data_IF_373698591170
#
_entry.id   IF_373698591170
#
_cell.length_a   1.000
_cell.length_b   1.000
_cell.length_c   1.000
_cell.angle_alpha   90.00
_cell.angle_beta   90.00
_cell.angle_gamma   90.00
#
_symmetry.space_group_name_H-M   'P 1'
#
loop_
_entity.id
_entity.type
_entity.pdbx_description
1 polymer ?
#
# COMPACT_ATOMS: atom_id res chain seq x y z
N UNK A 1 15.24 -30.88 -24.64
CA UNK A 1 15.52 -29.88 -23.91
C UNK A 1 15.04 -28.46 -24.26
N UNK A 2 14.18 -28.32 -24.25
CA UNK A 2 14.08 -26.83 -24.42
C UNK A 2 14.77 -25.89 -23.54
N UNK A 3 15.50 -25.12 -24.04
CA UNK A 3 16.21 -23.78 -23.17
C UNK A 3 14.60 -22.86 -23.04
N UNK A 4 14.64 -22.65 -22.21
CA UNK A 4 13.51 -21.49 -21.71
C UNK A 4 13.88 -20.17 -22.11
N UNK A 5 13.78 -19.47 -23.05
CA UNK A 5 13.88 -18.24 -22.98
C UNK A 5 14.27 -17.35 -21.94
N UNK A 6 14.36 -16.58 -21.34
CA UNK A 6 14.37 -15.70 -20.04
C UNK A 6 13.58 -14.44 -21.07
N UNK A 7 12.21 -14.31 -20.78
CA UNK A 7 12.12 -12.94 -21.36
C UNK A 7 13.20 -11.91 -20.86
N UNK A 8 13.41 -10.78 -21.96
CA UNK A 8 14.18 -10.00 -21.84
C UNK A 8 13.62 -8.21 -21.16
N UNK A 9 13.84 -7.78 -20.01
CA UNK A 9 13.78 -6.64 -19.26
C UNK A 9 12.54 -5.81 -20.44
N UNK A 10 12.96 -5.14 -21.65
CA UNK A 10 12.23 -4.28 -22.36
C UNK A 10 10.60 -4.98 -22.96
N UNK A 11 10.68 -6.69 -23.41
CA UNK A 11 9.89 -7.19 -23.42
C UNK A 11 8.50 -7.29 -22.35
N UNK A 12 8.85 -7.35 -21.77
CA UNK A 12 7.93 -8.07 -20.78
C UNK A 12 6.48 -6.67 -20.10
N UNK A 13 5.05 -7.73 -20.33
CA UNK A 13 4.01 -6.82 -19.60
C UNK A 13 4.05 -7.39 -18.16
N UNK A 14 4.32 -6.54 -17.10
CA UNK A 14 3.60 -7.46 -15.83
C UNK A 14 2.50 -7.63 -15.75
N UNK A 15 1.71 -6.44 -16.32
CA UNK A 15 0.64 -6.66 -15.95
C UNK A 15 -0.24 -7.71 -16.41
N UNK A 16 0.38 -8.56 -17.91
CA UNK A 16 -0.61 -9.30 -18.49
C UNK A 16 0.08 -11.03 -17.34
N UNK A 17 1.12 -10.55 -16.51
CA UNK A 17 1.15 -12.02 -15.61
C UNK A 17 0.61 -11.97 -14.00
N UNK A 18 -0.57 -11.15 -14.11
CA UNK A 18 -1.16 -11.38 -13.18
C UNK A 18 -2.79 -11.83 -13.86
N UNK A 19 -3.51 -12.77 -13.16
CA UNK A 19 -5.15 -12.31 -13.46
C UNK A 19 -5.94 -11.46 -13.28
N UNK A 20 -5.36 -10.37 -11.85
CA UNK A 20 -6.13 -9.55 -11.42
C UNK A 20 -5.43 -8.19 -11.06
N UNK A 21 -5.04 -6.95 -11.29
CA UNK A 21 -4.52 -5.61 -11.42
C UNK A 21 -4.34 -5.09 -10.05
N UNK A 22 -3.44 -5.18 -9.43
CA UNK A 22 -3.54 -4.16 -7.79
C UNK A 22 -4.28 -4.53 -6.87
N UNK A 23 -5.13 -3.92 -6.74
CA UNK A 23 -6.25 -3.56 -5.31
C UNK A 23 -7.16 -4.77 -5.78
N UNK A 24 -7.62 -4.92 -6.70
CA UNK A 24 -8.95 -5.61 -7.14
C UNK A 24 -8.13 -7.18 -7.13
N UNK A 25 -7.26 -7.54 -6.43
CA UNK A 25 -7.47 -8.52 -5.87
C UNK A 25 -7.63 -9.09 -4.35
N UNK A 26 -7.84 -7.82 -3.88
CA UNK A 26 -8.09 -7.89 -2.39
C UNK A 26 -9.55 -8.99 -2.29
N UNK A 27 -9.73 -9.34 -1.01
CA UNK A 27 -10.35 -9.82 -0.80
C UNK A 27 -11.52 -9.75 -0.41
N UNK A 28 -12.84 -9.67 -0.71
CA UNK A 28 -14.01 -8.52 -0.59
C UNK A 28 -14.03 -8.74 0.91
N UNK A 29 -14.73 -7.28 1.44
CA UNK A 29 -14.89 -6.87 2.81
C UNK A 29 -15.57 -8.07 3.85
N UNK A 30 -16.95 -8.30 3.44
CA UNK A 30 -17.77 -9.29 3.49
C UNK A 30 -16.93 -10.07 4.12
N UNK A 31 -16.50 -11.29 2.93
CA UNK A 31 -15.97 -12.34 3.25
C UNK A 31 -14.59 -12.77 4.01
N UNK A 32 -13.80 -11.36 3.95
CA UNK A 32 -12.97 -11.30 5.03
C UNK A 32 -13.82 -10.64 6.66
N UNK A 33 -14.38 -9.82 6.75
CA UNK A 33 -15.09 -9.79 7.94
C UNK A 33 -15.52 -11.39 8.50
N UNK A 34 -16.42 -12.76 7.88
CA UNK A 34 -17.12 -13.41 8.33
C UNK A 34 -15.93 -14.44 8.55
N UNK A 35 -14.26 -14.37 8.04
CA UNK A 35 -13.53 -15.09 8.21
C UNK A 35 -12.70 -14.48 9.78
N UNK A 36 -12.39 -13.35 9.70
CA UNK A 36 -12.12 -12.71 11.31
C UNK A 36 -12.51 -12.79 12.11
N UNK A 37 -14.26 -13.00 11.92
CA UNK A 37 -15.07 -13.18 13.07
C UNK A 37 -15.14 -14.55 13.84
N UNK A 38 -14.40 -15.22 13.52
CA UNK A 38 -14.25 -16.56 14.06
C UNK A 38 -12.66 -16.71 14.85
N UNK A 39 -12.04 -15.38 14.50
CA UNK A 39 -10.82 -15.65 15.35
C UNK A 39 -11.02 -15.38 17.13
N UNK A 40 -9.96 -15.73 17.79
CA UNK A 40 -10.03 -15.56 19.28
C UNK A 40 -9.89 -14.22 18.94
N UNK A 41 -10.82 -13.04 20.33
CA UNK A 41 -9.91 -11.86 20.03
C UNK A 41 -8.90 -11.90 21.60
N UNK A 42 -7.96 -10.71 21.08
CA UNK A 42 -7.01 -10.61 21.44
C UNK A 42 -7.44 -9.18 22.73
N UNK A 43 -7.25 -9.67 23.94
CA UNK A 43 -7.52 -8.38 24.68
C UNK A 43 -5.96 -8.19 25.26
N UNK A 44 -5.43 -6.56 25.09
CA UNK A 44 -4.06 -6.34 25.24
C UNK A 44 -4.42 -4.28 25.61
N UNK A 45 -4.14 -3.71 26.91
CA UNK A 45 -4.16 -2.84 27.15
C UNK A 45 -3.80 -1.58 26.39
N UNK A 46 -2.24 -1.84 25.94
CA UNK A 46 -1.73 -1.06 24.80
C UNK A 46 -2.11 -1.31 23.35
N UNK A 47 -2.75 -1.99 23.09
CA UNK A 47 -3.76 -2.23 21.46
C UNK A 47 -4.78 -1.05 21.36
N UNK A 48 -4.13 -0.02 20.98
CA UNK A 48 -4.99 1.33 20.81
C UNK A 48 -6.09 1.30 19.66
N UNK A 49 -5.37 0.71 18.50
CA UNK A 49 -6.06 0.15 17.54
C UNK A 49 -5.85 -0.94 16.81
N UNK A 50 -6.46 -2.13 16.47
CA UNK A 50 -6.42 -3.50 16.08
C UNK A 50 -7.66 -3.43 15.30
N UNK A 51 -7.86 -4.80 14.94
CA UNK A 51 -8.92 -5.58 14.03
C UNK A 51 -10.19 -5.18 14.16
N UNK A 52 -10.28 -4.73 15.00
CA UNK A 52 -12.29 -4.39 15.60
C UNK A 52 -12.55 -3.07 15.01
N UNK A 53 -11.49 -1.90 14.73
CA UNK A 53 -11.76 -0.83 13.98
C UNK A 53 -11.55 -0.43 12.33
N UNK A 54 -11.26 -1.77 11.84
CA UNK A 54 -10.71 -1.76 10.25
C UNK A 54 -10.06 -0.78 9.97
N UNK A 55 -9.06 -0.24 10.75
CA UNK A 55 -8.26 1.18 10.35
C UNK A 55 -7.27 0.77 9.72
N UNK A 56 -6.57 1.47 9.12
CA UNK A 56 -5.11 2.03 8.09
C UNK A 56 -4.77 1.18 8.18
N UNK A 57 -4.03 0.70 10.13
CA UNK A 57 -2.73 0.13 10.50
C UNK A 57 -3.16 0.23 11.76
N UNK A 58 -2.58 -0.84 12.52
CA UNK A 58 -2.60 -1.17 13.83
C UNK A 58 -1.47 -0.50 14.76
N UNK A 59 -2.12 0.00 15.85
CA UNK A 59 -1.14 1.04 16.81
C UNK A 59 -1.04 0.05 18.05
N UNK A 60 0.03 -0.04 18.43
CA UNK A 60 0.67 -0.61 20.00
C UNK A 60 1.50 0.57 20.83
N UNK A 61 0.96 0.41 21.63
CA UNK A 61 1.58 1.53 22.80
C UNK A 61 2.62 0.86 23.11
N UNK A 62 3.90 1.48 23.46
CA UNK A 62 4.91 1.67 24.09
C UNK A 62 5.47 1.74 25.11
N UNK A 63 5.50 3.56 25.18
CA UNK A 63 5.43 4.20 26.30
C UNK A 63 4.06 5.40 26.18
N UNK A 64 4.51 6.40 27.44
CA UNK A 64 3.31 7.25 27.02
C UNK A 64 3.45 8.23 26.00
N UNK A 65 4.57 8.53 25.48
CA UNK A 65 5.09 9.28 24.50
C UNK A 65 5.05 8.58 23.03
N UNK A 66 4.62 7.00 22.86
CA UNK A 66 6.18 6.23 21.79
C UNK A 66 4.70 5.03 21.81
N UNK A 67 3.71 4.88 20.64
CA UNK A 67 3.54 3.77 19.92
C UNK A 67 3.95 3.63 18.53
N UNK A 68 3.48 1.92 18.33
CA UNK A 68 4.05 1.67 17.30
C UNK A 68 3.34 1.89 16.38
N UNK A 69 3.11 2.12 14.70
CA UNK A 69 2.22 1.58 13.75
C UNK A 69 2.60 0.12 12.80
N UNK A 70 1.92 -0.28 13.05
CA UNK A 70 2.53 -1.67 11.86
C UNK A 70 1.48 -1.77 11.10
N UNK A 71 1.96 -1.82 9.64
CA UNK A 71 1.17 -2.24 8.36
C UNK A 71 1.77 -3.39 7.56
N UNK A 72 1.34 -3.76 6.79
CA UNK A 72 1.45 -4.53 5.56
C UNK A 72 0.61 -4.89 4.69
N UNK A 73 1.09 -4.25 3.11
CA UNK A 73 0.37 -4.03 1.81
C UNK A 73 1.66 -4.58 0.49
N UNK A 74 1.19 -5.67 0.07
CA UNK A 74 1.90 -6.24 -1.32
C UNK A 74 0.45 -6.51 -2.23
N UNK A 75 1.21 -6.23 -3.71
CA UNK A 75 0.10 -6.64 -4.52
C UNK A 75 0.34 -6.92 -5.77
N UNK A 76 -0.39 -7.22 -7.01
CA UNK A 76 0.28 -7.70 -8.13
C UNK A 76 0.45 -6.74 -9.08
N UNK A 77 1.41 -6.50 -9.79
CA UNK A 77 1.74 -5.48 -11.30
C UNK A 77 0.90 -4.75 -11.60
N UNK A 78 0.39 -3.12 -11.10
CA UNK A 78 -0.64 -2.54 -12.20
C UNK A 78 0.27 -1.34 -13.29
N UNK A 79 1.81 -1.24 -13.34
CA UNK A 79 2.12 -0.64 -14.52
C UNK A 79 3.19 -1.99 -15.00
N UNK A 80 3.73 -2.08 -16.46
CA UNK A 80 4.46 -2.96 -16.97
C UNK A 80 6.16 -2.22 -16.34
N UNK A 81 6.51 -1.19 -16.01
CA UNK A 81 7.82 -0.97 -15.46
C UNK A 81 8.01 -1.14 -14.53
N UNK A 82 8.86 -1.75 -14.28
CA UNK A 82 9.19 -2.73 -12.87
C UNK A 82 9.86 -1.80 -11.46
N UNK A 83 10.75 -0.49 -12.20
CA UNK A 83 11.20 0.29 -11.25
C UNK A 83 10.03 1.07 -10.69
N UNK A 84 8.77 1.20 -11.46
CA UNK A 84 7.85 2.07 -11.56
C UNK A 84 6.95 1.59 -10.37
N UNK A 85 6.98 -0.19 -10.56
CA UNK A 85 5.93 -0.37 -10.07
C UNK A 85 6.29 -1.00 -8.45
N UNK A 86 7.71 -0.79 -8.38
CA UNK A 86 8.25 -0.70 -6.80
C UNK A 86 7.98 0.43 -6.41
N UNK A 87 8.22 1.72 -7.14
CA UNK A 87 8.04 2.83 -6.40
C UNK A 87 6.11 2.97 -5.98
N UNK A 88 5.53 2.72 -6.70
CA UNK A 88 4.13 2.77 -6.59
C UNK A 88 3.45 1.52 -5.47
N UNK A 89 4.15 0.44 -5.31
CA UNK A 89 3.97 -0.68 -4.16
C UNK A 89 4.47 -0.10 -3.12
N UNK A 90 5.95 0.68 -3.07
CA UNK A 90 6.31 1.54 -1.45
C UNK A 90 5.37 2.46 -0.96
N UNK A 91 4.98 3.29 -2.36
CA UNK A 91 4.62 4.42 -1.28
C UNK A 91 2.97 3.88 -0.96
N UNK A 92 2.28 3.14 -1.83
CA UNK A 92 1.02 2.48 -0.92
C UNK A 92 1.21 2.33 0.55
N UNK A 93 2.23 0.91 1.01
CA UNK A 93 2.64 0.85 1.95
C UNK A 93 3.38 1.46 2.92
N UNK A 94 3.99 2.92 2.63
CA UNK A 94 4.23 4.24 3.29
C UNK A 94 2.99 4.55 3.38
N UNK A 95 1.78 4.93 2.87
CA UNK A 95 0.59 5.85 3.02
C UNK A 95 -0.06 5.30 4.31
N UNK A 96 -0.39 4.19 4.94
CA UNK A 96 -1.22 3.87 5.81
C UNK A 96 -0.48 4.40 7.69
N UNK A 97 0.82 4.70 7.07
CA UNK A 97 1.46 5.62 8.22
C UNK A 97 1.50 6.58 8.37
N UNK A 98 1.55 7.08 7.71
CA UNK A 98 0.65 8.65 7.52
C UNK A 98 -0.50 8.63 7.70
N UNK A 99 -1.39 7.81 7.26
CA UNK A 99 -2.90 8.21 7.29
C UNK A 99 -3.58 7.94 8.86
N UNK A 100 -2.53 7.33 9.74
CA UNK A 100 -2.30 7.36 11.36
C UNK A 100 -1.59 8.33 11.78
N UNK A 101 -1.34 9.35 11.28
CA UNK A 101 -0.47 10.53 11.73
C UNK A 101 0.66 9.95 12.12
N UNK A 102 1.33 9.09 11.65
CA UNK A 102 2.92 8.93 12.07
C UNK A 102 3.79 8.67 11.14
N UNK A 103 5.18 8.56 11.60
CA UNK A 103 6.22 8.54 10.65
C UNK A 103 6.80 7.22 10.42
N UNK A 104 6.73 6.99 8.85
CA UNK A 104 7.87 5.30 8.93
C UNK A 104 9.40 5.72 9.48
N UNK A 105 9.46 4.45 9.71
CA UNK A 105 10.66 4.34 10.49
C UNK A 105 11.64 2.78 9.68
N UNK A 106 11.02 2.07 9.57
CA UNK A 106 11.64 0.91 8.87
C UNK A 106 10.16 0.10 7.79
N UNK A 107 10.89 -0.36 7.11
CA UNK A 107 10.35 -1.20 6.01
C UNK A 107 10.76 -2.34 6.04
N UNK A 108 10.36 -3.63 5.56
CA UNK A 108 10.81 -4.91 5.06
C UNK A 108 10.13 -4.79 3.76
N UNK A 109 11.09 -5.94 2.80
CA UNK A 109 10.46 -6.13 1.15
C UNK A 109 9.41 -7.70 1.89
N UNK A 110 8.27 -7.05 1.02
CA UNK A 110 7.00 -8.47 0.51
C UNK A 110 7.81 -8.71 -0.65
N UNK A 111 8.02 -10.21 -1.26
CA UNK A 111 8.19 -10.20 -2.76
C UNK A 111 7.62 -12.21 -2.66
N UNK A 112 6.83 -11.89 -3.46
CA UNK A 112 6.66 -13.43 -4.42
C UNK A 112 6.88 -13.07 -6.23
N UNK A 113 8.13 -13.79 -6.78
CA UNK A 113 8.57 -13.62 -7.67
C UNK A 113 8.70 -14.82 -8.73
N UNK A 114 7.89 -14.96 -9.62
CA UNK A 114 8.10 -15.79 -11.01
C UNK A 114 9.34 -16.02 -11.16
N UNK A 115 10.00 -17.89 -11.23
CA UNK A 115 11.37 -18.30 -11.84
C UNK A 115 11.66 -17.92 -12.85
N UNK A 116 10.27 -17.69 -13.99
CA UNK A 116 10.62 -17.95 -15.20
C UNK A 116 10.86 -16.31 -15.85
N UNK A 117 11.37 -15.54 -14.72
CA UNK A 117 11.44 -13.91 -15.15
C UNK A 117 12.87 -13.88 -14.99
N UNK A 118 13.51 -12.82 -15.69
CA UNK A 118 15.09 -12.38 -14.96
C UNK A 118 15.29 -11.72 -13.43
N UNK A 119 15.71 -12.14 -12.94
CA UNK A 119 15.94 -11.88 -12.13
C UNK A 119 16.53 -10.11 -11.86
N UNK A 120 17.34 -9.95 -13.06
CA UNK A 120 17.21 -8.74 -13.11
C UNK A 120 16.05 -6.78 -12.75
N UNK A 121 14.42 -7.75 -13.25
CA UNK A 121 13.23 -7.61 -12.75
C UNK A 121 13.17 -6.98 -11.89
N UNK A 122 13.54 -8.11 -10.64
CA UNK A 122 13.22 -8.28 -9.43
C UNK A 122 13.86 -6.73 -8.76
N UNK A 123 15.53 -6.98 -9.42
CA UNK A 123 16.13 -5.84 -9.00
C UNK A 123 15.84 -4.38 -9.21
N UNK A 124 15.23 -4.18 -10.23
CA UNK A 124 14.44 -2.91 -10.66
C UNK A 124 13.60 -2.70 -9.57
N UNK A 125 12.43 -3.47 -9.74
CA UNK A 125 11.43 -3.61 -8.68
C UNK A 125 11.82 -3.16 -6.99
N UNK A 126 12.74 -3.77 -6.54
CA UNK A 126 13.64 -3.52 -5.55
C UNK A 126 14.06 -1.98 -5.21
N UNK A 127 14.83 -1.52 -6.39
CA UNK A 127 15.47 -0.43 -6.51
C UNK A 127 14.31 0.45 -6.73
N UNK A 128 13.24 0.61 -6.68
CA UNK A 128 12.06 1.60 -6.69
C UNK A 128 11.17 1.78 -5.68
N UNK A 129 11.19 0.59 -4.72
CA UNK A 129 10.62 0.23 -3.37
C UNK A 129 11.34 1.29 -2.75
N UNK A 130 13.02 0.52 -2.44
CA UNK A 130 13.90 1.46 -1.62
C UNK A 130 13.82 2.50 -2.41
N UNK A 131 13.65 3.71 -3.06
CA UNK A 131 13.80 4.76 -3.40
C UNK A 131 12.78 5.54 -2.86
N UNK A 132 11.48 5.13 -2.83
CA UNK A 132 10.50 5.64 -1.67
C UNK A 132 10.98 5.41 -0.51
N UNK A 133 11.10 3.95 0.07
CA UNK A 133 11.38 4.50 1.79
C UNK A 133 12.55 5.29 1.42
N UNK A 134 13.67 5.78 1.03
CA UNK A 134 14.70 6.81 1.17
C UNK A 134 13.78 8.25 1.52
N UNK A 135 13.03 8.05 -0.09
CA UNK A 135 12.10 9.94 0.55
C UNK A 135 11.48 9.81 1.69
N UNK A 136 10.88 9.02 2.03
CA UNK A 136 9.98 8.94 3.27
C UNK A 136 10.74 9.19 4.81
N UNK A 137 12.14 8.97 4.27
CA UNK A 137 13.28 8.84 5.58
C UNK A 137 13.42 7.99 6.23
N UNK A 138 12.75 6.98 5.98
CA UNK A 138 12.66 5.42 6.34
C UNK A 138 14.05 4.44 6.06
N UNK A 139 14.25 3.30 7.25
CA UNK A 139 15.18 2.74 6.78
C UNK A 139 14.89 1.26 5.95
N UNK A 140 15.13 0.81 5.06
CA UNK A 140 15.20 -0.85 4.69
C UNK A 140 15.95 -1.68 4.66
N UNK A 141 15.32 -2.48 6.15
CA UNK A 141 15.72 -3.10 6.66
C UNK A 141 15.90 -4.52 6.43
N UNK A 142 15.54 -5.11 5.41
CA UNK A 142 15.29 -6.46 5.06
C UNK A 142 14.25 -6.78 4.53
N UNK A 143 13.70 -8.19 4.60
CA UNK A 143 12.81 -8.50 4.01
C UNK A 143 12.28 -10.03 3.75
N UNK A 144 11.46 -10.46 2.89
CA UNK A 144 11.38 -12.34 2.67
C UNK A 144 10.70 -12.37 1.43
N UNK A 145 11.30 -13.40 0.24
CA UNK A 145 10.88 -13.50 -0.92
C UNK A 145 11.19 -15.19 -1.17
N UNK A 146 10.05 -15.38 -1.75
CA UNK A 146 9.34 -16.71 -2.31
C UNK A 146 8.93 -16.88 -3.92
N UNK A 147 9.23 -18.03 -4.44
CA UNK A 147 8.68 -18.38 -5.44
C UNK A 147 7.06 -18.36 -5.58
N UNK A 148 6.55 -17.61 -6.61
CA UNK A 148 5.69 -17.35 -7.08
C UNK A 148 5.11 -17.51 -8.22
N UNK A 149 3.70 -17.96 -8.93
CA UNK A 149 3.48 -17.86 -10.21
C UNK A 149 3.02 -16.63 -10.76
N UNK A 150 2.48 -15.70 -9.84
CA UNK A 150 2.66 -14.20 -10.01
C UNK A 150 3.23 -12.99 -9.29
N UNK A 151 3.98 -11.71 -10.41
CA UNK A 151 4.55 -11.18 -9.75
C UNK A 151 4.37 -9.96 -8.77
N UNK A 152 4.65 -10.56 -7.02
CA UNK A 152 4.07 -9.72 -6.24
C UNK A 152 5.05 -8.82 -5.27
N UNK A 153 4.16 -7.68 -4.94
CA UNK A 153 5.54 -6.93 -4.13
C UNK A 153 5.17 -5.73 -3.03
N UNK A 154 5.41 -5.49 -2.20
CA UNK A 154 4.94 -4.59 -1.25
C UNK A 154 6.04 -4.83 0.05
N UNK A 155 5.68 -4.08 1.21
CA UNK A 155 6.46 -3.59 2.33
C UNK A 155 5.49 -3.80 3.52
N UNK A 156 6.23 -4.60 4.33
CA UNK A 156 5.59 -4.48 6.17
C UNK A 156 6.24 -3.51 6.63
N UNK A 157 5.70 -2.11 6.81
CA UNK A 157 5.94 -1.27 7.40
C UNK A 157 6.29 -0.60 8.82
N UNK A 158 7.25 -0.12 9.95
CA UNK A 158 7.01 0.19 10.85
C UNK A 158 7.18 1.46 11.15
N UNK A 159 6.17 2.52 11.95
CA UNK A 159 6.12 3.84 12.04
C UNK A 159 5.98 4.17 13.44
N UNK A 160 6.55 4.90 13.89
CA UNK A 160 6.20 5.92 15.15
C UNK A 160 4.94 7.50 15.59
N UNK A 161 4.30 7.01 15.84
CA UNK A 161 3.14 8.16 16.40
C UNK A 161 3.08 8.14 17.80
N UNK A 162 3.06 9.97 18.09
CA UNK A 162 2.91 10.05 19.53
C UNK A 162 1.22 9.69 20.05
N UNK A 163 0.97 9.18 21.08
CA UNK A 163 -0.20 7.91 21.41
C UNK A 163 -1.67 9.14 21.20
N UNK A 164 -1.47 10.35 21.84
CA UNK A 164 -2.22 11.47 21.75
C UNK A 164 -2.02 12.37 20.30
N UNK A 165 -1.37 11.84 19.34
CA UNK A 165 -1.95 12.32 17.96
C UNK A 165 -2.51 11.59 17.02
N UNK A 166 -2.80 10.36 17.35
CA UNK A 166 -3.12 8.98 16.23
C UNK A 166 -4.26 9.91 15.91
N UNK A 167 -4.12 9.63 14.17
CA UNK A 167 -5.17 10.01 13.60
C UNK A 167 -6.17 8.41 13.74
N UNK A 168 -7.27 8.27 13.01
CA UNK A 168 -8.55 7.66 13.12
C UNK A 168 -8.93 7.53 11.68
N UNK A 169 -9.78 6.59 11.62
CA UNK A 169 -10.98 6.30 10.01
C UNK A 169 -12.27 7.04 11.15
N UNK A 170 -12.31 7.21 11.82
CA UNK A 170 -13.78 7.42 12.49
C UNK A 170 -13.71 8.58 13.66
N UNK A 171 -15.13 9.37 13.91
CA UNK A 171 -14.90 10.56 15.02
C UNK A 171 -15.22 11.67 13.92
N UNK A 172 -16.39 11.33 12.52
CA UNK A 172 -16.58 12.94 11.65
C UNK A 172 -17.86 12.72 12.14
N UNK A 173 -18.20 14.57 12.02
CA UNK A 173 -19.60 14.42 12.49
C UNK A 173 -20.41 15.27 11.48
N UNK A 174 -21.40 15.16 11.33
CA UNK A 174 -22.21 16.53 10.24
C UNK A 174 -21.71 17.78 10.23
N UNK A 175 -21.47 18.26 8.98
CA UNK A 175 -20.59 19.64 8.85
C UNK A 175 -19.07 19.53 9.05
N UNK A 176 -18.48 18.42 9.19
CA UNK A 176 -16.91 18.72 8.85
C UNK A 176 -16.76 18.94 7.64
N UNK A 177 -15.61 19.00 7.13
CA UNK A 177 -14.99 19.45 5.62
C UNK A 177 -14.01 18.33 5.43
N UNK A 178 -14.82 17.47 4.24
CA UNK A 178 -14.63 16.62 3.51
C UNK A 178 -12.84 16.73 2.87
N UNK A 179 -11.51 16.86 2.93
CA UNK A 179 -10.44 17.00 1.94
C UNK A 179 -10.20 15.79 1.72
N UNK A 180 -9.70 15.64 -0.02
CA UNK A 180 -9.24 14.88 -1.02
C UNK A 180 -7.86 15.28 -1.09
N UNK A 181 -6.73 14.48 -0.82
CA UNK A 181 -5.64 14.87 -0.77
C UNK A 181 -4.69 14.64 -2.53
N UNK A 182 -5.27 13.31 -3.06
CA UNK A 182 -4.98 13.36 -4.27
C UNK A 182 -6.16 12.71 -5.37
N UNK A 183 -6.20 13.04 -6.22
CA UNK A 183 -7.25 12.54 -7.38
C UNK A 183 -7.54 11.42 -7.50
N UNK A 184 -8.47 10.77 -7.76
CA UNK A 184 -9.15 9.69 -7.33
C UNK A 184 -9.56 9.39 -8.66
N UNK A 185 -9.65 7.70 -9.03
CA UNK A 185 -9.82 7.18 -10.47
C UNK A 185 -8.94 6.14 -10.81
N UNK A 186 -7.07 6.41 -10.12
CA UNK A 186 -6.63 5.07 -10.56
C UNK A 186 -7.01 3.85 -10.77
N UNK A 187 -7.89 3.25 -9.97
CA UNK A 187 -8.26 2.14 -10.74
C UNK A 187 -8.90 1.87 -11.67
N UNK A 188 -9.58 2.99 -12.28
CA UNK A 188 -10.14 2.54 -13.67
C UNK A 188 -9.28 3.24 -14.74
N UNK A 189 -8.13 3.71 -14.46
CA UNK A 189 -7.23 3.78 -15.44
C UNK A 189 -6.00 2.74 -15.38
N UNK A 190 -5.69 2.16 -14.25
CA UNK A 190 -5.15 0.75 -14.47
C UNK A 190 -6.43 -0.62 -14.67
N UNK A 191 -7.51 -0.36 -14.98
CA UNK A 191 -7.56 -1.43 -15.53
C UNK A 191 -7.62 -0.93 -17.31
N UNK A 192 -7.99 0.24 -17.74
CA UNK A 192 -7.63 0.74 -18.98
C UNK A 192 -6.33 0.62 -20.07
N UNK A 193 -5.15 0.81 -18.30
CA UNK A 193 -3.94 0.37 -18.78
C UNK A 193 -3.59 -1.37 -19.28
N UNK A 194 -4.24 -2.28 -18.39
CA UNK A 194 -4.14 -3.54 -18.38
C UNK A 194 -5.32 -4.38 -19.95
N UNK A 195 -6.17 -2.98 -20.17
CA UNK A 195 -7.07 -3.05 -21.10
C UNK A 195 -6.16 -2.57 -22.62
N UNK A 196 -4.96 -1.95 -22.61
CA UNK A 196 -4.51 -1.79 -23.40
C UNK A 196 -5.61 -0.14 -24.12
N UNK A 197 -6.32 0.25 -23.18
CA UNK A 197 -7.39 1.47 -23.55
C UNK A 197 -6.51 2.81 -23.09
N UNK A 198 -5.32 2.98 -22.26
CA UNK A 198 -5.45 4.32 -21.66
C UNK A 198 -4.24 4.74 -22.79
N UNK A 199 -4.18 6.64 -22.32
CA UNK A 199 -3.02 7.21 -23.66
C UNK A 199 -1.82 7.52 -22.92
N UNK A 200 -0.59 7.30 -23.34
CA UNK A 200 0.45 7.99 -22.70
C UNK A 200 -0.02 9.05 -21.17
N UNK A 201 -0.86 10.17 -21.64
CA UNK A 201 -1.27 11.02 -20.41
C UNK A 201 -1.65 10.57 -19.61
N UNK A 202 -2.89 9.59 -19.69
CA UNK A 202 -3.49 9.07 -18.62
C UNK A 202 -2.46 8.53 -17.64
N UNK A 203 -1.51 7.46 -18.82
CA UNK A 203 -0.73 6.67 -17.61
C UNK A 203 0.42 7.33 -17.05
N UNK A 204 0.69 8.72 -17.50
CA UNK A 204 1.82 9.51 -17.09
C UNK A 204 1.31 10.20 -16.03
N UNK A 205 -0.53 10.19 -15.68
CA UNK A 205 -0.76 11.40 -14.32
C UNK A 205 -1.18 10.23 -13.75
N UNK A 206 -1.34 9.14 -14.06
CA UNK A 206 -1.79 8.17 -12.91
C UNK A 206 -0.72 7.65 -12.11
N UNK A 207 0.31 7.37 -13.01
CA UNK A 207 1.88 7.26 -12.31
C UNK A 207 2.36 8.15 -11.22
N UNK A 208 2.34 9.57 -11.72
CA UNK A 208 2.47 10.60 -11.19
C UNK A 208 2.08 10.57 -9.66
N UNK A 209 0.56 9.96 -9.75
CA UNK A 209 0.01 10.27 -8.17
C UNK A 209 -0.32 9.41 -7.87
N UNK A 210 0.14 7.88 -8.49
CA UNK A 210 0.61 6.64 -7.43
C UNK A 210 1.87 6.82 -6.90
N UNK A 211 2.76 7.53 -7.58
CA UNK A 211 4.09 7.58 -6.64
C UNK A 211 4.48 8.11 -5.74
N UNK A 212 3.46 9.69 -5.53
CA UNK A 212 3.57 10.47 -4.64
C UNK A 212 3.33 9.88 -3.12
N UNK A 213 4.59 10.26 -2.40
CA UNK A 213 4.24 10.23 -1.27
C UNK A 213 3.04 10.98 -0.44
N UNK A 214 2.15 10.77 0.37
CA UNK A 214 1.24 11.36 1.32
C UNK A 214 1.56 12.20 2.68
N UNK A 215 3.24 11.38 2.65
CA UNK A 215 3.91 12.49 4.07
C UNK A 215 3.66 13.55 3.86
N UNK A 216 3.41 14.43 2.56
CA UNK A 216 3.02 16.25 2.64
C UNK A 216 2.11 16.54 3.45
N UNK A 217 0.63 15.80 2.86
CA UNK A 217 -0.44 15.92 2.98
C UNK A 217 0.13 15.61 4.90
N UNK A 218 0.32 14.45 5.27
CA UNK A 218 0.54 14.36 6.53
C UNK A 218 0.87 15.64 7.16
N UNK A 219 2.47 15.91 6.89
CA UNK A 219 2.94 17.47 7.61
C UNK A 219 2.08 18.44 7.81
N UNK A 220 1.24 18.66 6.41
CA UNK A 220 0.22 20.02 7.02
C UNK A 220 -1.54 19.50 7.74
N UNK A 221 -1.62 18.95 7.90
CA UNK A 221 -2.98 18.42 8.67
C UNK A 221 -2.75 17.82 9.71
N UNK A 222 -1.40 17.66 10.39
CA UNK A 222 -1.07 17.61 11.79
C UNK A 222 -1.00 18.88 12.48
N UNK A 223 -1.17 19.75 11.75
CA UNK A 223 -1.03 21.12 12.47
C UNK A 223 -2.56 21.89 12.29
N UNK A 224 -3.73 20.92 12.10
CA UNK A 224 -5.19 21.31 12.45
C UNK A 224 -5.58 20.28 12.95
N UNK A 225 -7.11 20.63 14.00
CA UNK A 225 -7.77 19.42 14.14
C UNK A 225 -8.14 18.51 13.46
N UNK A 226 -8.05 17.34 13.62
CA UNK A 226 -8.42 16.19 12.82
C UNK A 226 -9.61 16.01 13.06
N UNK A 227 -10.96 15.30 12.37
CA UNK A 227 -11.96 14.39 12.87
C UNK A 227 -11.68 12.87 12.32
N UNK A 228 -11.38 12.53 11.53
CA UNK A 228 -11.02 11.47 10.93
C UNK A 228 -9.93 11.99 9.58
N UNK A 229 -9.28 10.49 9.81
CA UNK A 229 -8.00 10.60 8.20
C UNK A 229 -8.29 9.09 8.00
N UNK A 230 -8.12 8.87 6.82
CA UNK A 230 -7.74 7.35 6.33
C UNK A 230 -7.46 7.58 4.93
N UNK A 231 -6.43 6.22 4.34
CA UNK A 231 -6.37 5.88 3.11
C UNK A 231 -7.50 5.54 2.59
N UNK A 232 -7.83 6.12 1.01
CA UNK A 232 -8.42 5.42 0.13
C UNK A 232 -8.33 3.98 -0.28
N UNK A 233 -7.52 2.94 0.27
CA UNK A 233 -7.52 1.84 -0.13
C UNK A 233 -8.31 0.67 0.32
N UNK A 234 -8.55 0.76 1.50
CA UNK A 234 -9.26 -0.46 1.93
C UNK A 234 -10.99 0.00 2.40
N UNK A 235 -10.85 1.10 3.20
CA UNK A 235 -12.25 1.57 3.78
C UNK A 235 -13.36 2.45 2.61
N UNK A 236 -13.28 2.18 1.79
CA UNK A 236 -13.90 2.96 0.34
C UNK A 236 -14.97 1.95 -0.15
N UNK A 237 -16.01 1.91 -0.04
CA UNK A 237 -17.14 1.10 -0.71
C UNK A 237 -16.79 0.64 -1.96
N UNK A 238 -16.73 0.14 -2.81
CA UNK A 238 -16.72 0.31 -4.21
C UNK A 238 -18.30 -0.12 -4.49
N UNK A 239 -18.75 0.33 -5.85
CA UNK A 239 -20.02 -0.13 -6.26
C UNK A 239 -20.45 -1.18 -6.28
N UNK A 240 -19.03 -2.43 -6.19
CA UNK A 240 -19.53 -3.87 -6.52
C UNK A 240 -19.43 -4.54 -5.04
N UNK A 241 -19.10 -3.31 -4.16
CA UNK A 241 -19.10 -4.23 -2.43
C UNK A 241 -20.80 -4.03 -2.07
N UNK A 242 -21.76 -3.23 -2.89
CA UNK A 242 -23.20 -3.08 -2.48
C UNK A 242 -24.64 -3.99 -2.94
#
# INVERSE_FOLDING_TARGET
>A
LKRDKKMIIDEIKLTQMTKTAGWAAKIGPGTLAQVLGNLPKFNDENLIVGVETSDDAAIYKVSEDLALIQTLDFFTPVVDDPYLFGQIAAANSLSDVYAMGGEPKTALNIVGFPNCLDPKILGRILEGGASKVLEAGAVLAGGHSIQDDEPKYGLSVTGFVNPNKIFKNYGSKPGDILILTKQIGSGIINTAIKGEMATDDMINEVIAVMTSLNKKAKEVIENYPISACTCLLYTSPSPRDS
#
